data_IF_911665376184
#
_entry.id   IF_911665376184
#
_cell.length_a   1.000
_cell.length_b   1.000
_cell.length_c   1.000
_cell.angle_alpha   90.00
_cell.angle_beta   90.00
_cell.angle_gamma   90.00
#
_symmetry.space_group_name_H-M   'P 1'
#
loop_
_entity.id
_entity.type
_entity.pdbx_description
1 polymer ?
#
# COMPACT_ATOMS: atom_id res chain seq x y z
N UNK A 1 9.70 -3.81 -31.45
CA UNK A 1 9.02 -3.59 -30.32
C UNK A 1 9.32 -3.48 -28.99
N UNK A 2 10.30 -2.40 -28.40
CA UNK A 2 11.02 -2.36 -27.00
C UNK A 2 10.35 -2.39 -26.37
N UNK A 3 10.58 -3.88 -25.53
CA UNK A 3 9.81 -3.71 -23.79
C UNK A 3 10.37 -2.77 -23.20
N UNK A 4 10.20 -1.50 -22.95
CA UNK A 4 10.37 -0.90 -21.79
C UNK A 4 9.88 -1.56 -20.71
N UNK A 5 11.10 -1.98 -19.67
CA UNK A 5 10.52 -2.55 -18.52
C UNK A 5 9.65 -1.47 -17.74
N UNK A 6 8.41 -0.94 -17.84
CA UNK A 6 7.89 -0.21 -16.61
C UNK A 6 8.23 -0.57 -15.02
N UNK A 7 9.16 -0.14 -14.94
CA UNK A 7 9.74 0.50 -13.42
C UNK A 7 8.50 0.85 -13.19
N UNK A 8 7.80 -0.12 -11.80
CA UNK A 8 6.61 0.69 -11.35
C UNK A 8 7.02 2.09 -10.42
N UNK A 9 8.28 2.65 -10.79
CA UNK A 9 8.86 3.67 -9.64
C UNK A 9 8.48 4.80 -10.46
N UNK A 10 7.41 5.56 -10.03
CA UNK A 10 7.30 7.21 -10.43
C UNK A 10 7.81 8.26 -9.91
N UNK A 11 8.98 7.78 -8.95
CA UNK A 11 10.35 8.95 -8.86
C UNK A 11 11.58 7.87 -7.66
N UNK A 12 12.49 8.66 -7.73
CA UNK A 12 13.96 8.60 -7.49
C UNK A 12 14.71 9.22 -6.70
N UNK A 13 14.52 9.21 -5.54
CA UNK A 13 15.64 10.49 -4.85
C UNK A 13 16.87 9.85 -4.05
N UNK A 14 17.70 10.63 -4.45
CA UNK A 14 19.12 10.02 -4.18
C UNK A 14 19.47 10.51 -2.71
N UNK A 15 19.72 10.10 -2.05
CA UNK A 15 20.02 10.44 -0.32
C UNK A 15 21.85 11.03 -0.49
N UNK A 16 22.04 11.41 -1.92
CA UNK A 16 23.42 11.87 -1.43
C UNK A 16 24.60 11.36 -2.23
N UNK A 17 25.67 12.04 -2.91
CA UNK A 17 27.35 11.59 -3.58
C UNK A 17 27.30 10.32 -3.21
N UNK A 18 27.66 10.41 -1.83
CA UNK A 18 28.79 8.82 -1.13
C UNK A 18 27.53 8.38 -0.39
N UNK A 19 26.14 8.13 -1.11
CA UNK A 19 25.72 6.91 -0.14
C UNK A 19 25.08 5.73 -1.65
N UNK A 20 24.88 4.77 -2.20
CA UNK A 20 24.28 3.99 -2.79
C UNK A 20 23.43 3.47 -2.54
N UNK A 21 22.10 4.88 -1.58
CA UNK A 21 20.81 4.72 -1.09
C UNK A 21 20.28 5.39 -1.77
N UNK A 22 19.03 5.12 -2.14
CA UNK A 22 17.78 5.98 -2.82
C UNK A 22 17.04 5.92 -2.10
N UNK A 23 15.63 6.69 -2.08
CA UNK A 23 14.57 6.80 -1.87
C UNK A 23 13.41 6.35 -2.81
N UNK A 24 12.79 5.36 -3.53
CA UNK A 24 12.37 5.10 -4.28
C UNK A 24 11.08 5.04 -4.14
N UNK A 25 10.07 5.73 -5.16
CA UNK A 25 8.73 5.87 -4.93
C UNK A 25 7.95 4.80 -6.44
N UNK A 26 7.15 3.96 -5.91
CA UNK A 26 6.24 3.19 -6.45
C UNK A 26 4.67 3.66 -6.06
N UNK A 27 4.30 3.92 -7.96
CA UNK A 27 2.52 3.78 -7.67
C UNK A 27 1.86 2.56 -7.60
N UNK A 28 0.84 1.75 -7.02
CA UNK A 28 0.43 0.68 -6.87
C UNK A 28 -0.83 1.18 -7.00
N UNK A 29 -1.62 0.97 -7.67
CA UNK A 29 -3.35 0.69 -8.20
C UNK A 29 -3.72 -0.85 -6.97
N UNK A 30 -4.63 -0.23 -6.38
CA UNK A 30 -5.33 -1.15 -5.75
C UNK A 30 -5.84 -2.25 -6.64
N UNK A 31 -6.01 -3.54 -6.71
CA UNK A 31 -6.32 -4.67 -7.63
C UNK A 31 -7.66 -4.75 -7.51
N UNK A 32 -8.65 -4.20 -6.04
CA UNK A 32 -9.90 -4.83 -5.85
C UNK A 32 -10.56 -3.56 -6.20
N UNK A 33 -10.31 -2.25 -5.62
CA UNK A 33 -10.77 -1.41 -5.28
C UNK A 33 -10.10 0.00 -6.38
N UNK A 34 -9.94 -0.30 -7.59
CA UNK A 34 -9.17 -0.03 -8.74
C UNK A 34 -9.33 1.57 -8.54
N UNK A 35 -9.94 2.21 -8.33
CA UNK A 35 -10.37 3.45 -7.82
C UNK A 35 -9.18 4.31 -6.98
N UNK A 36 -8.54 3.54 -6.43
CA UNK A 36 -7.71 3.93 -5.40
C UNK A 36 -6.02 3.54 -5.71
N UNK A 37 -5.15 4.71 -5.85
CA UNK A 37 -4.25 4.77 -5.62
C UNK A 37 -2.84 4.90 -4.57
N UNK A 38 -2.09 4.27 -4.10
CA UNK A 38 -1.15 4.45 -3.12
C UNK A 38 0.45 4.60 -3.87
N UNK A 39 0.50 5.55 -3.59
CA UNK A 39 1.90 5.83 -3.39
C UNK A 39 3.10 5.86 -2.36
N UNK A 40 4.08 4.30 -2.73
CA UNK A 40 4.88 3.76 -1.53
C UNK A 40 6.32 4.24 -1.85
N UNK A 41 6.98 4.68 -0.69
CA UNK A 41 8.19 4.91 -0.95
C UNK A 41 9.16 4.55 0.01
N UNK A 42 10.46 3.87 -0.25
CA UNK A 42 10.59 3.03 0.67
C UNK A 42 12.23 3.08 0.23
N UNK A 43 13.38 2.85 1.36
CA UNK A 43 14.65 3.03 0.73
C UNK A 43 15.01 2.03 0.06
N UNK A 44 15.99 1.63 -1.66
CA UNK A 44 16.74 0.97 -1.98
C UNK A 44 18.22 1.10 -1.33
N UNK A 45 18.79 0.09 -1.55
CA UNK A 45 20.40 0.35 -0.94
C UNK A 45 20.95 -0.95 -2.16
N UNK A 46 21.51 -0.10 -3.03
CA UNK A 46 21.68 -1.16 -4.23
C UNK A 46 23.44 -1.65 -4.22
N UNK A 47 23.98 -1.36 -3.15
CA UNK A 47 25.02 -2.08 -2.83
C UNK A 47 25.15 -2.57 -1.23
N UNK A 48 24.42 -2.61 -0.14
CA UNK A 48 23.85 -2.54 0.86
C UNK A 48 23.35 -4.18 1.61
N UNK A 49 24.20 -4.75 2.23
CA UNK A 49 23.62 -5.85 2.87
C UNK A 49 22.01 -5.88 3.37
N UNK A 50 21.38 -4.77 3.14
CA UNK A 50 20.30 -4.40 3.60
C UNK A 50 19.28 -3.67 3.32
N UNK A 51 18.21 -3.57 2.08
CA UNK A 51 17.49 -1.79 2.53
C UNK A 51 17.12 -1.86 4.26
N UNK A 52 17.02 -0.39 4.13
CA UNK A 52 16.11 -0.17 5.17
C UNK A 52 15.02 -0.24 5.55
N UNK A 53 14.07 -0.64 6.84
CA UNK A 53 12.78 -0.91 6.79
C UNK A 53 11.80 0.29 6.94
N UNK A 54 12.23 1.57 6.60
CA UNK A 54 11.52 2.66 6.13
C UNK A 54 10.93 2.74 4.73
N UNK A 55 9.79 2.90 5.71
CA UNK A 55 8.43 3.10 4.41
C UNK A 55 7.61 4.25 4.60
N UNK A 56 6.82 4.86 3.69
CA UNK A 56 5.99 5.52 3.93
C UNK A 56 4.89 5.54 3.07
N UNK A 57 3.58 5.75 2.85
CA UNK A 57 2.43 5.69 1.91
C UNK A 57 1.50 7.08 2.06
N UNK A 58 0.77 7.09 0.80
CA UNK A 58 0.24 7.93 0.83
C UNK A 58 -1.00 7.09 -0.59
N UNK A 59 -1.92 6.91 0.02
CA UNK A 59 -3.36 6.27 -0.81
C UNK A 59 -4.40 7.50 -1.04
N UNK A 60 -4.70 8.24 -2.08
CA UNK A 60 -5.65 8.95 -2.76
C UNK A 60 -6.60 8.16 -3.23
N UNK A 61 -7.88 8.45 -3.36
CA UNK A 61 -8.82 8.18 -4.55
C UNK A 61 -8.49 8.89 -5.92
N UNK A 62 -8.31 8.26 -6.72
CA UNK A 62 -7.27 8.46 -8.12
C UNK A 62 -8.89 7.82 -9.15
N UNK A 63 -9.51 7.46 -8.89
CA UNK A 63 -10.99 7.05 -9.61
C UNK A 63 -11.90 6.51 -9.06
N UNK A 64 -13.29 5.76 -10.00
CA UNK A 64 -14.40 5.63 -8.85
C UNK A 64 -14.37 4.15 -7.99
N UNK A 65 -14.70 4.77 -6.60
CA UNK A 65 -15.06 3.68 -6.02
C UNK A 65 -16.39 3.24 -6.13
N UNK A 66 -16.67 1.74 -6.60
CA UNK A 66 -17.78 1.29 -6.97
C UNK A 66 -18.19 0.56 -5.42
N UNK A 67 -19.74 0.12 -5.33
CA UNK A 67 -20.10 -0.73 -4.43
C UNK A 67 -19.76 -2.28 -4.78
N UNK A 68 -19.53 -2.21 -6.55
CA UNK A 68 -19.08 -3.85 -6.90
C UNK A 68 -17.95 -4.24 -6.40
N UNK A 69 -16.93 -3.18 -6.11
CA UNK A 69 -15.94 -3.26 -5.91
C UNK A 69 -15.39 -3.81 -4.24
N UNK A 70 -16.29 -2.92 -3.51
CA UNK A 70 -16.20 -3.27 -1.97
C UNK A 70 -16.80 -4.28 -1.23
N UNK A 71 -18.28 -5.00 -2.36
CA UNK A 71 -18.26 -6.28 -1.84
C UNK A 71 -16.93 -7.55 -2.24
N UNK A 72 -16.09 -7.22 -2.96
CA UNK A 72 -15.45 -8.32 -2.88
C UNK A 72 -14.47 -8.27 -1.82
N UNK A 73 -14.25 -7.32 -1.20
CA UNK A 73 -12.84 -7.32 -0.40
C UNK A 73 -13.06 -8.05 1.01
N UNK A 74 -12.03 -8.14 1.83
CA UNK A 74 -12.20 -8.72 3.04
C UNK A 74 -12.48 -8.14 4.53
N UNK A 75 -13.54 -7.78 4.79
CA UNK A 75 -14.15 -6.99 5.95
C UNK A 75 -13.71 -7.15 7.40
N UNK A 76 -12.97 -8.62 7.61
CA UNK A 76 -12.75 -9.02 9.00
C UNK A 76 -11.34 -7.59 9.85
N UNK A 77 -11.28 -7.66 10.44
CA UNK A 77 -10.39 -6.84 11.30
C UNK A 77 -8.89 -7.68 10.80
N UNK A 78 -8.73 -8.38 10.24
CA UNK A 78 -7.52 -8.91 9.39
C UNK A 78 -7.17 -8.19 8.45
N UNK A 79 -8.72 -7.67 7.62
CA UNK A 79 -8.50 -7.09 6.14
C UNK A 79 -7.57 -8.27 5.12
N UNK A 80 -7.10 -7.94 4.60
CA UNK A 80 -5.95 -8.79 3.42
C UNK A 80 -4.62 -7.77 3.08
N UNK A 81 -3.70 -8.54 2.55
CA UNK A 81 -2.31 -7.79 1.78
C UNK A 81 -2.72 -8.12 0.64
N UNK A 82 -2.86 -6.54 -0.17
CA UNK A 82 -3.09 -5.94 -1.55
C UNK A 82 -2.00 -6.01 -2.64
N UNK A 83 -0.81 -5.76 -1.57
CA UNK A 83 0.60 -5.13 -2.54
C UNK A 83 2.06 -6.31 -1.73
N UNK A 84 2.74 -6.73 -1.57
CA UNK A 84 4.00 -7.56 -1.52
C UNK A 84 5.30 -7.60 -2.33
N UNK A 85 6.02 -6.83 -1.74
CA UNK A 85 7.35 -6.75 -2.41
C UNK A 85 8.52 -7.62 -1.59
N UNK A 86 9.44 -7.99 -2.46
CA UNK A 86 10.27 -8.58 -1.48
C UNK A 86 11.41 -7.69 -1.31
N UNK A 87 12.18 -7.58 -0.02
CA UNK A 87 13.32 -6.70 0.03
C UNK A 87 14.70 -7.76 0.31
N UNK A 88 15.62 -7.28 -0.24
CA UNK A 88 16.63 -7.90 -0.87
C UNK A 88 17.41 -8.88 -0.29
N UNK A 89 17.45 -8.29 1.63
CA UNK A 89 18.04 -9.62 2.67
C UNK A 89 16.82 -10.38 3.45
N UNK A 90 17.55 -11.89 3.32
CA UNK A 90 17.26 -12.62 4.85
C UNK A 90 15.83 -12.82 5.14
N UNK A 91 14.45 -12.62 3.90
CA UNK A 91 13.23 -12.87 3.92
C UNK A 91 12.62 -11.15 4.19
N UNK A 92 13.10 -10.22 4.36
CA UNK A 92 12.33 -9.04 4.51
C UNK A 92 11.24 -8.77 3.38
N UNK A 93 10.05 -8.32 3.55
CA UNK A 93 9.08 -8.29 2.58
C UNK A 93 8.37 -6.78 2.56
N UNK A 94 7.82 -5.75 1.64
CA UNK A 94 7.29 -5.04 2.20
C UNK A 94 6.09 -5.47 2.05
N UNK A 95 4.86 -5.15 2.79
CA UNK A 95 3.74 -5.39 2.67
C UNK A 95 2.69 -4.67 3.19
N UNK A 96 1.42 -4.30 1.96
CA UNK A 96 0.48 -3.24 1.95
C UNK A 96 -0.59 -3.78 2.55
N UNK A 97 -1.57 -3.52 3.62
CA UNK A 97 -2.80 -4.87 4.10
C UNK A 97 -4.22 -3.54 4.16
N UNK A 98 -5.11 -4.04 3.33
CA UNK A 98 -6.35 -2.79 3.29
C UNK A 98 -7.01 -4.00 4.03
N UNK A 99 -7.56 -2.68 5.07
CA UNK A 99 -8.55 -2.97 6.17
C UNK A 99 -9.43 -1.89 5.83
N UNK A 100 -10.75 -2.28 6.17
CA UNK A 100 -12.38 -1.93 5.83
C UNK A 100 -12.70 -1.37 6.96
N UNK A 101 -12.32 -0.42 7.81
CA UNK A 101 -12.95 0.38 9.18
C UNK A 101 -15.17 0.71 8.69
N UNK A 102 -15.60 -0.60 9.21
CA UNK A 102 -17.10 -0.36 9.07
C UNK A 102 -17.74 0.97 9.55
N UNK A 103 -17.18 1.26 10.94
CA UNK A 103 -17.63 2.58 11.74
C UNK A 103 -17.63 3.90 11.20
N UNK A 104 -16.64 3.63 10.45
CA UNK A 104 -15.73 5.61 10.46
C UNK A 104 -16.15 5.15 8.49
N UNK A 105 -16.55 4.06 7.98
CA UNK A 105 -16.77 3.53 6.61
C UNK A 105 -15.63 4.50 5.80
N UNK A 106 -14.55 3.62 6.02
CA UNK A 106 -13.01 4.33 5.62
C UNK A 106 -12.16 3.12 4.97
N UNK A 107 -11.22 3.36 4.05
CA UNK A 107 -10.02 1.65 3.74
C UNK A 107 -9.39 2.28 4.65
N UNK A 108 -8.56 1.37 5.11
CA UNK A 108 -7.28 1.35 5.85
C UNK A 108 -5.94 0.89 4.83
N UNK A 109 -5.19 1.59 4.75
CA UNK A 109 -3.95 1.02 3.67
C UNK A 109 -2.55 0.93 4.96
N UNK A 110 -2.60 -0.15 5.45
CA UNK A 110 -1.24 -0.71 6.56
C UNK A 110 -0.22 -0.77 5.75
N UNK A 111 1.15 -0.06 5.61
CA UNK A 111 2.47 -0.39 4.90
C UNK A 111 3.21 -0.68 6.04
N UNK A 112 3.97 -1.86 6.01
CA UNK A 112 4.62 -2.39 6.85
C UNK A 112 5.89 -3.41 6.41
N UNK A 113 7.03 -3.64 7.46
CA UNK A 113 7.69 -4.51 6.64
C UNK A 113 7.59 -6.03 7.28
N UNK A 114 8.12 -7.19 7.21
CA UNK A 114 7.97 -8.22 8.11
C UNK A 114 9.60 -8.74 7.82
N UNK A 115 9.95 -8.93 8.91
CA UNK A 115 11.38 -10.03 8.79
C UNK A 115 10.99 -11.34 9.36
N UNK A 116 11.20 -12.14 8.65
CA UNK A 116 10.93 -13.42 9.19
C UNK A 116 11.62 -14.26 10.23
N UNK A 117 12.73 -13.26 10.65
CA UNK A 117 12.88 -13.88 12.28
C UNK A 117 12.75 -12.96 13.48
N UNK A 118 12.42 -11.69 13.45
CA UNK A 118 11.98 -10.84 14.44
C UNK A 118 10.80 -10.07 14.50
N UNK A 119 10.46 -10.02 13.41
CA UNK A 119 9.46 -8.91 13.51
C UNK A 119 9.92 -7.67 12.46
N UNK A 120 9.01 -6.55 12.62
CA UNK A 120 9.51 -5.42 11.87
C UNK A 120 8.76 -4.27 13.01
N UNK A 121 8.96 -3.24 13.69
CA UNK A 121 8.13 -2.11 13.89
C UNK A 121 7.76 -0.91 12.78
N UNK A 122 8.14 -1.32 11.79
CA UNK A 122 8.24 -0.16 11.02
C UNK A 122 6.82 -0.34 10.36
N UNK A 123 6.15 1.03 10.20
CA UNK A 123 4.99 0.96 9.57
C UNK A 123 4.85 2.32 8.79
N UNK A 124 3.85 2.80 7.86
CA UNK A 124 2.92 3.61 7.78
C UNK A 124 1.33 3.68 7.53
N UNK A 125 0.84 4.41 7.57
CA UNK A 125 -0.52 4.37 7.54
C UNK A 125 -1.29 5.17 6.63
N UNK A 126 -1.65 5.32 5.88
CA UNK A 126 -2.73 6.11 4.94
C UNK A 126 -4.67 5.05 5.11
N UNK A 127 -5.77 6.46 5.03
CA UNK A 127 -6.66 6.16 4.93
C UNK A 127 -7.41 6.48 3.41
N UNK A 128 -8.56 6.27 3.04
CA UNK A 128 -9.21 6.58 2.20
C UNK A 128 -10.50 6.99 2.87
N UNK A 129 -11.30 7.78 2.87
CA UNK A 129 -12.96 8.16 3.07
C UNK A 129 -13.93 7.46 1.72
N UNK A 130 -15.21 6.41 2.11
CA UNK A 130 -15.86 6.40 1.22
C UNK A 130 -16.97 7.48 1.08
N UNK A 131 -16.85 8.63 2.22
CA UNK A 131 -17.41 9.58 1.91
C UNK A 131 -17.63 10.40 0.61
N UNK A 132 -18.69 10.88 0.18
CA UNK A 132 -18.68 11.43 -1.06
C UNK A 132 -18.29 10.29 -2.15
N UNK A 133 -18.07 9.39 -2.44
CA UNK A 133 -18.07 8.10 -3.26
C UNK A 133 -19.15 7.98 -3.74
N UNK A 134 -19.29 6.86 -4.92
CA UNK A 134 -20.27 6.33 -5.25
C UNK A 134 -20.41 4.83 -4.49
N UNK A 135 -19.63 4.45 -3.64
CA UNK A 135 -20.11 3.47 -2.66
C UNK A 135 -20.23 3.44 -1.53
N UNK A 136 -21.00 5.35 -1.01
CA UNK A 136 -21.17 5.35 0.12
C UNK A 136 -22.19 4.89 0.35
N UNK A 137 -23.58 4.76 -0.11
CA UNK A 137 -24.66 4.35 0.11
C UNK A 137 -24.54 2.40 0.57
N UNK A 138 -23.37 1.90 0.08
CA UNK A 138 -23.00 0.64 0.06
C UNK A 138 -22.95 0.60 1.90
N UNK A 139 -21.50 1.43 1.45
CA UNK A 139 -21.11 1.61 3.37
C UNK A 139 -21.95 1.85 4.44
N UNK A 140 -22.88 2.72 4.21
CA UNK A 140 -24.11 2.83 5.10
C UNK A 140 -24.66 1.69 5.14
N UNK A 141 -25.22 1.20 4.01
CA UNK A 141 -25.81 -0.14 4.85
C UNK A 141 -25.28 -1.65 5.29
N UNK A 142 -23.58 -1.34 5.51
CA UNK A 142 -23.03 -2.24 6.16
C UNK A 142 -23.09 -2.26 7.33
N UNK A 143 -22.87 -0.91 7.85
CA UNK A 143 -22.85 -0.83 9.31
C UNK A 143 -24.49 -1.08 9.71
N UNK A 144 -25.53 -1.24 9.25
CA UNK A 144 -26.49 -1.90 10.10
C UNK A 144 -26.30 -3.63 10.22
N UNK A 145 -25.48 -4.59 9.54
CA UNK A 145 -25.57 -5.19 9.25
C UNK A 145 -24.19 -6.39 10.16
N UNK A 146 -23.75 -5.37 11.03
CA UNK A 146 -22.41 -5.61 11.83
C UNK A 146 -22.95 -5.54 13.18
#
# INVERSE_FOLDING_TARGET
MVLVGCSDDVGKVSLGLFTTKDVVINAKQDPIVTGVTCHISHVEADLDFSDPSDMSIACRQTGEISAKALAKIDRSKNGEVVFKESKSILFKSLKVRRIYDAENKTLIYLSYSTKESSGSHHHSLSTVPLYNTKAWQWALAQELNN
#
